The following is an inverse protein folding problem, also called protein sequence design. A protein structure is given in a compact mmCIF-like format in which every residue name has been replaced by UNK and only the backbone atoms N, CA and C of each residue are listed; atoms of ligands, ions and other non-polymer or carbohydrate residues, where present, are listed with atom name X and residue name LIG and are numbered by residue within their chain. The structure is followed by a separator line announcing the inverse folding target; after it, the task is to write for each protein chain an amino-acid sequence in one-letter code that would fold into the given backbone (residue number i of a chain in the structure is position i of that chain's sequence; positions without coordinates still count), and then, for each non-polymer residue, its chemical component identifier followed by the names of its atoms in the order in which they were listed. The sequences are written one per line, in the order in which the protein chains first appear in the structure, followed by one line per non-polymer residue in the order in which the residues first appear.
data_IF_562772463335
#
_entry.id   IF_562772463335
#
_cell.length_a   1.000
_cell.length_b   1.000
_cell.length_c   1.000
_cell.angle_alpha   90.00
_cell.angle_beta   90.00
_cell.angle_gamma   90.00
#
_symmetry.space_group_name_H-M   'P 1'
#
loop_
_entity.id
_entity.type
_entity.pdbx_description
1 polymer ?
#
# COMPACT_ATOMS: atom_id res chain seq x y z
N UNK A 1 8.43 -1.28 45.65
CA UNK A 1 7.36 -1.51 44.92
C UNK A 1 7.14 -0.69 43.79
N UNK A 2 7.76 -1.22 42.59
CA UNK A 2 7.07 0.29 41.13
C UNK A 2 5.56 0.33 41.24
N UNK A 3 5.36 1.28 40.83
CA UNK A 3 4.10 1.77 40.55
C UNK A 3 3.48 1.27 39.15
N UNK A 4 2.31 1.15 38.88
CA UNK A 4 1.77 0.81 37.39
C UNK A 4 0.78 1.03 37.62
N UNK A 5 0.36 1.87 36.83
CA UNK A 5 -1.47 2.43 36.38
C UNK A 5 -1.62 2.17 35.12
N UNK A 6 -2.74 1.59 34.12
CA UNK A 6 -3.45 1.34 33.14
C UNK A 6 -4.67 1.91 33.02
N UNK A 7 -5.17 2.89 32.10
CA UNK A 7 -6.58 3.76 31.53
C UNK A 7 -6.53 3.30 30.22
N UNK A 8 -7.68 2.42 30.21
CA UNK A 8 -8.13 2.53 28.54
C UNK A 8 -8.36 3.62 28.00
N UNK A 9 -8.40 3.34 26.95
CA UNK A 9 -8.41 4.48 25.33
C UNK A 9 -9.37 4.16 24.81
N UNK A 10 -11.07 4.67 24.89
CA UNK A 10 -12.30 4.73 24.29
C UNK A 10 -12.40 5.20 22.86
N UNK A 11 -12.65 4.67 21.69
CA UNK A 11 -12.61 5.31 20.74
C UNK A 11 -14.49 6.12 20.73
N UNK A 12 -14.83 7.05 20.16
CA UNK A 12 -16.40 7.52 19.81
C UNK A 12 -17.59 6.54 20.05
N UNK A 13 -17.23 5.15 19.72
CA UNK A 13 -18.27 3.98 20.01
C UNK A 13 -18.43 3.84 21.17
N UNK A 14 -17.48 4.05 22.45
CA UNK A 14 -17.26 3.51 23.71
C UNK A 14 -16.60 1.94 23.56
N UNK A 15 -16.02 1.72 22.59
CA UNK A 15 -14.99 0.69 23.06
C UNK A 15 -13.68 1.25 22.87
N UNK A 16 -12.58 0.24 23.51
CA UNK A 16 -10.94 0.44 24.32
C UNK A 16 -10.50 0.18 23.01
N UNK A 17 -9.90 0.92 22.53
CA UNK A 17 -8.95 0.87 21.37
C UNK A 17 -7.53 0.82 21.90
N UNK A 18 -7.24 0.79 22.89
CA UNK A 18 -5.38 1.04 23.90
C UNK A 18 -5.89 0.77 25.00
N UNK A 19 -4.64 0.98 25.69
CA UNK A 19 -4.09 0.99 27.37
C UNK A 19 -2.96 1.82 27.36
N UNK A 20 -3.41 3.03 27.97
CA UNK A 20 -2.02 3.92 28.73
C UNK A 20 -1.52 3.43 29.54
N UNK A 21 -0.67 3.00 29.47
CA UNK A 21 0.36 2.96 30.75
C UNK A 21 1.47 3.22 31.42
N UNK A 22 1.50 3.75 32.36
CA UNK A 22 1.88 4.95 33.41
C UNK A 22 2.76 3.74 34.53
N UNK A 23 4.15 3.73 34.09
CA UNK A 23 5.39 2.82 35.13
C UNK A 23 6.02 4.16 36.26
N UNK A 24 5.63 3.96 37.21
CA UNK A 24 6.96 5.02 38.30
C UNK A 24 7.86 4.15 38.87
N UNK A 25 9.06 4.73 38.62
CA UNK A 25 10.05 4.12 39.82
C UNK A 25 10.01 4.35 41.17
N UNK A 26 9.05 5.14 41.81
CA UNK A 26 8.63 5.04 42.83
C UNK A 26 7.07 4.60 43.15
N UNK A 27 6.68 4.98 44.72
CA UNK A 27 5.50 4.46 44.52
C UNK A 27 4.52 5.66 44.23
N UNK A 28 3.24 5.44 42.97
CA UNK A 28 2.59 5.96 42.48
C UNK A 28 2.10 7.14 43.63
N UNK A 29 2.78 8.58 43.10
CA UNK A 29 2.53 9.79 44.27
C UNK A 29 0.81 10.25 44.15
N UNK A 30 0.89 9.96 45.53
CA UNK A 30 -1.15 10.66 45.75
C UNK A 30 -1.25 11.58 45.02
N UNK A 31 -0.45 12.47 44.56
CA UNK A 31 -0.83 13.66 43.97
C UNK A 31 -1.46 13.23 42.29
N UNK A 32 -1.88 12.12 41.86
CA UNK A 32 -2.56 11.94 40.91
C UNK A 32 -4.28 11.60 41.43
N UNK A 33 -4.20 11.85 42.89
CA UNK A 33 -5.73 11.88 43.48
C UNK A 33 -5.64 13.02 43.48
N UNK A 34 -4.88 14.00 43.64
CA UNK A 34 -4.98 15.59 43.80
C UNK A 34 -5.38 16.65 42.48
N UNK A 35 -5.40 15.70 40.89
CA UNK A 35 -5.84 16.90 40.54
C UNK A 35 -7.46 16.86 40.53
N UNK A 36 -7.60 18.07 40.89
CA UNK A 36 -8.80 18.67 41.04
C UNK A 36 -9.55 18.54 39.85
N UNK A 37 -11.09 18.60 39.87
CA UNK A 37 -12.24 18.06 39.00
C UNK A 37 -11.66 18.77 38.20
N UNK A 38 -11.22 19.99 37.61
CA UNK A 38 -10.57 20.81 36.33
C UNK A 38 -9.20 19.58 35.58
N UNK A 39 -8.60 19.02 36.76
CA UNK A 39 -7.19 17.91 36.34
C UNK A 39 -7.89 16.90 35.79
N UNK A 40 -8.73 16.76 36.31
CA UNK A 40 -9.27 15.30 36.49
C UNK A 40 -10.32 14.95 34.51
N UNK A 41 -10.84 16.43 34.29
CA UNK A 41 -11.55 16.16 32.94
C UNK A 41 -10.72 16.51 31.74
N UNK A 42 -9.45 16.88 32.14
CA UNK A 42 -8.19 17.53 31.36
C UNK A 42 -7.95 16.12 30.80
N UNK A 43 -7.27 15.12 31.81
CA UNK A 43 -6.99 13.95 31.88
C UNK A 43 -7.73 13.03 30.89
N UNK A 44 -9.03 12.92 31.46
CA UNK A 44 -10.13 12.38 30.72
C UNK A 44 -10.19 12.68 29.71
N UNK A 45 -9.95 13.82 28.67
CA UNK A 45 -10.40 14.35 28.08
C UNK A 45 -9.00 13.75 26.92
N UNK A 46 -7.68 14.03 27.29
CA UNK A 46 -6.76 13.77 26.38
C UNK A 46 -6.68 11.65 26.31
N UNK A 47 -6.97 10.87 27.16
CA UNK A 47 -7.46 9.94 27.46
C UNK A 47 -8.27 9.79 26.06
N UNK A 48 -9.04 10.10 25.47
CA UNK A 48 -10.67 10.39 24.71
C UNK A 48 -9.74 10.58 23.36
N UNK A 49 -9.42 11.91 23.33
CA UNK A 49 -8.79 12.18 22.16
C UNK A 49 -7.53 11.16 21.95
N UNK A 50 -6.45 10.45 22.68
CA UNK A 50 -5.51 9.33 22.32
C UNK A 50 -6.60 7.80 21.94
N UNK A 51 -7.59 8.01 22.65
CA UNK A 51 -8.17 6.36 21.62
C UNK A 51 -9.13 7.01 20.94
N UNK A 52 -9.66 7.66 20.14
CA UNK A 52 -10.24 8.48 18.90
C UNK A 52 -9.25 8.04 17.89
N UNK A 53 -7.33 9.36 18.34
CA UNK A 53 -6.42 9.07 16.91
C UNK A 53 -6.23 7.32 16.62
N UNK A 54 -5.87 6.77 17.92
CA UNK A 54 -5.53 5.37 17.28
C UNK A 54 -6.99 4.75 16.64
N UNK A 55 -7.68 4.89 16.87
CA UNK A 55 -8.95 4.06 16.55
C UNK A 55 -8.76 4.80 14.73
N UNK A 56 -8.38 6.36 14.76
CA UNK A 56 -8.53 6.85 13.15
C UNK A 56 -7.21 6.12 12.60
N UNK A 57 -6.30 6.10 13.37
CA UNK A 57 -5.25 5.47 12.52
C UNK A 57 -5.10 3.81 11.93
N UNK A 58 -5.65 2.78 12.93
CA UNK A 58 -6.22 2.02 12.63
C UNK A 58 -7.22 1.89 11.72
N UNK A 59 -7.98 2.53 11.53
CA UNK A 59 -9.34 2.67 10.35
C UNK A 59 -8.47 2.90 9.09
N UNK A 60 -7.49 4.36 8.87
CA UNK A 60 -6.92 4.03 8.05
C UNK A 60 -5.87 2.83 7.32
N UNK A 61 -5.50 2.22 8.19
CA UNK A 61 -4.26 1.16 7.79
C UNK A 61 -5.25 0.04 7.49
N UNK A 62 -6.15 -0.31 8.00
CA UNK A 62 -7.44 -1.20 7.70
C UNK A 62 -8.24 -0.84 5.96
N UNK A 63 -8.29 0.51 5.51
CA UNK A 63 -8.07 0.93 4.26
C UNK A 63 -7.14 0.29 3.49
N UNK A 64 -6.15 0.82 3.38
CA UNK A 64 -5.15 0.42 3.08
C UNK A 64 -4.69 -0.98 2.68
N UNK A 65 -5.03 -1.99 3.38
CA UNK A 65 -5.24 -2.98 3.37
C UNK A 65 -5.97 -4.00 2.94
N UNK A 66 -7.13 -3.38 2.73
CA UNK A 66 -8.16 -3.36 1.86
C UNK A 66 -7.89 -2.91 0.53
N UNK A 67 -7.38 -1.88 0.42
CA UNK A 67 -6.96 -1.52 -1.37
C UNK A 67 -5.96 -2.25 -1.99
N UNK A 68 -5.34 -2.79 -1.06
CA UNK A 68 -3.83 -3.67 -1.53
C UNK A 68 -4.59 -5.00 -1.99
N UNK A 69 -5.70 -5.64 -1.23
CA UNK A 69 -6.30 -6.71 -1.14
C UNK A 69 -7.26 -6.47 -2.36
N UNK A 70 -7.26 -5.83 -2.56
CA UNK A 70 -8.61 -5.36 -3.95
C UNK A 70 -8.03 -4.75 -5.40
N UNK A 71 -6.91 -4.48 -4.78
CA UNK A 71 -5.55 -4.05 -6.34
C UNK A 71 -5.18 -5.39 -6.72
N UNK A 72 -4.46 -6.65 -5.93
CA UNK A 72 -4.21 -7.97 -6.17
C UNK A 72 -5.31 -8.78 -6.59
N UNK A 73 -6.40 -8.50 -5.94
CA UNK A 73 -7.70 -9.54 -7.25
C UNK A 73 -7.92 -9.07 -8.04
N UNK A 74 -8.28 -7.57 -8.55
CA UNK A 74 -7.91 -7.31 -10.38
C UNK A 74 -6.64 -7.23 -10.48
N UNK A 75 -5.92 -7.46 -10.12
CA UNK A 75 -4.30 -8.01 -10.95
C UNK A 75 -4.67 -9.62 -11.32
N UNK A 76 -5.24 -10.38 -10.44
CA UNK A 76 -5.10 -11.39 -10.68
C UNK A 76 -6.73 -11.92 -11.86
N UNK A 77 -7.41 -10.90 -11.80
CA UNK A 77 -8.40 -11.04 -12.64
C UNK A 77 -8.24 -10.67 -14.34
N UNK A 78 -7.22 -9.66 -14.61
CA UNK A 78 -6.12 -9.40 -15.30
C UNK A 78 -4.97 -10.51 -16.18
N UNK A 79 -4.60 -11.11 -15.37
CA UNK A 79 -3.72 -12.51 -15.06
C UNK A 79 -4.42 -13.61 -15.85
N UNK A 80 -5.77 -13.75 -15.72
CA UNK A 80 -6.80 -14.79 -15.80
C UNK A 80 -7.35 -14.59 -17.64
N UNK A 81 -7.53 -13.24 -17.55
CA UNK A 81 -7.86 -13.07 -19.04
C UNK A 81 -6.65 -13.39 -20.36
N UNK A 82 -5.57 -13.09 -19.42
CA UNK A 82 -4.53 -13.96 -20.66
C UNK A 82 -3.38 -15.50 -20.25
N UNK A 83 -3.78 -16.38 -20.88
CA UNK A 83 -3.48 -17.75 -20.63
C UNK A 83 -1.88 -17.61 -20.63
N UNK A 84 -0.85 -17.12 -20.84
CA UNK A 84 0.30 -16.61 -21.15
C UNK A 84 1.35 -16.13 -20.11
N UNK A 85 0.14 -15.59 -19.03
CA UNK A 85 0.71 -14.19 -18.08
C UNK A 85 0.52 -15.09 -16.02
N UNK A 86 -0.08 -15.84 -16.24
CA UNK A 86 -0.04 -16.52 -14.63
C UNK A 86 0.78 -16.76 -13.74
N UNK A 87 1.03 -15.58 -13.16
CA UNK A 87 2.73 -15.28 -12.38
C UNK A 87 3.38 -14.25 -12.72
N UNK A 88 2.72 -13.78 -13.80
CA UNK A 88 3.64 -12.29 -14.64
C UNK A 88 3.48 -11.28 -13.43
N UNK A 89 1.75 -10.71 -13.16
CA UNK A 89 1.84 -9.73 -12.50
C UNK A 89 1.90 -10.13 -10.85
N UNK A 90 2.40 -11.18 -10.15
CA UNK A 90 3.29 -11.08 -9.11
C UNK A 90 4.31 -11.17 -8.96
N UNK A 91 5.11 -11.20 -10.04
CA UNK A 91 6.57 -11.37 -10.05
C UNK A 91 6.92 -9.43 -10.27
N UNK A 92 6.15 -9.01 -11.06
CA UNK A 92 6.63 -7.67 -12.00
C UNK A 92 6.88 -7.03 -10.52
N UNK A 93 5.61 -6.58 -9.33
CA UNK A 93 6.19 -6.29 -7.85
C UNK A 93 7.00 -6.36 -7.24
N UNK A 94 7.87 -7.51 -7.37
CA UNK A 94 8.83 -7.86 -6.36
C UNK A 94 9.85 -7.56 -7.40
N UNK A 95 10.19 -7.19 -8.62
CA UNK A 95 11.07 -6.97 -9.53
C UNK A 95 11.27 -5.47 -9.16
N UNK A 96 10.20 -5.16 -9.67
CA UNK A 96 9.96 -3.24 -9.64
C UNK A 96 10.81 -2.79 -8.17
N UNK A 97 10.32 -3.35 -7.31
CA UNK A 97 10.54 -3.04 -5.97
C UNK A 97 12.22 -3.09 -5.16
N UNK A 98 12.45 -4.28 -5.96
CA UNK A 98 14.12 -4.52 -5.96
C UNK A 98 14.47 -3.88 -6.78
N UNK A 99 14.31 -3.54 -7.91
CA UNK A 99 15.23 -2.74 -8.84
C UNK A 99 15.01 -0.74 -8.39
N UNK A 100 14.18 -0.94 -7.66
CA UNK A 100 13.94 0.66 -6.87
C UNK A 100 14.65 1.16 -5.71
N UNK A 101 14.61 -0.63 -4.68
CA UNK A 101 15.38 -0.42 -3.67
C UNK A 101 17.21 -0.34 -4.58
N UNK A 102 17.33 -1.09 -5.09
CA UNK A 102 19.15 -0.93 -5.72
C UNK A 102 19.21 0.26 -6.17
N UNK A 103 18.72 1.51 -7.32
CA UNK A 103 18.57 2.65 -7.39
C UNK A 103 18.76 3.12 -6.33
N UNK A 104 18.30 3.86 -5.10
CA UNK A 104 17.60 4.18 -4.52
C UNK A 104 19.44 3.72 -3.05
N UNK A 105 19.94 3.01 -3.31
CA UNK A 105 21.24 2.88 -2.80
C UNK A 105 22.22 3.16 -3.49
N UNK A 106 22.07 2.90 -4.64
CA UNK A 106 23.47 3.63 -5.78
C UNK A 106 23.66 5.31 -5.78
N UNK A 107 24.88 5.26 -4.68
CA UNK A 107 24.70 7.04 -4.73
C UNK A 107 25.95 7.06 -5.43
N UNK A 108 26.24 6.37 -6.64
CA UNK A 108 27.13 6.82 -7.76
C UNK A 108 26.44 7.31 -8.76
N UNK A 109 25.51 6.60 -9.38
CA UNK A 109 25.25 6.57 -10.58
C UNK A 109 23.62 7.54 -10.27
N UNK A 110 23.02 7.27 -9.08
CA UNK A 110 21.33 7.62 -8.82
C UNK A 110 21.69 9.09 -7.55
N UNK A 111 22.69 9.50 -7.55
CA UNK A 111 22.84 10.36 -6.11
C UNK A 111 21.29 10.81 -5.74
N UNK A 112 20.40 11.67 -6.41
CA UNK A 112 19.80 12.09 -6.22
C UNK A 112 18.19 11.28 -6.05
N UNK A 113 17.82 10.58 -6.19
CA UNK A 113 16.88 9.15 -6.35
C UNK A 113 16.79 8.70 -5.21
N UNK A 114 15.27 9.22 -4.52
CA UNK A 114 14.85 8.66 -3.00
C UNK A 114 13.62 8.84 -3.50
N UNK A 115 13.07 7.41 -3.04
CA UNK A 115 11.47 7.37 -2.75
C UNK A 115 11.10 7.50 -1.04
N UNK A 116 10.00 8.09 -0.94
CA UNK A 116 9.98 8.65 0.60
C UNK A 116 8.33 7.27 0.73
N UNK A 117 7.56 7.37 1.66
CA UNK A 117 6.76 6.41 1.92
C UNK A 117 5.62 6.36 1.09
N UNK A 118 5.16 7.68 0.54
CA UNK A 118 3.86 7.86 -0.19
C UNK A 118 4.36 7.14 -1.90
N UNK A 119 5.77 7.70 -2.38
CA UNK A 119 6.55 7.24 -3.32
C UNK A 119 6.21 5.64 -3.47
N UNK A 120 6.99 4.87 -2.34
CA UNK A 120 7.07 3.56 -2.23
C UNK A 120 5.38 2.91 -2.64
N UNK A 121 4.48 3.46 -1.78
CA UNK A 121 3.38 3.36 -1.96
C UNK A 121 2.57 3.67 -3.68
N UNK A 122 2.97 4.64 -4.45
CA UNK A 122 2.61 4.57 -5.26
C UNK A 122 3.26 3.37 -6.21
N UNK A 123 4.52 3.41 -6.32
CA UNK A 123 5.31 2.73 -7.03
C UNK A 123 4.92 1.23 -6.89
N UNK A 124 4.32 0.20 -5.63
CA UNK A 124 3.77 -0.62 -5.42
C UNK A 124 2.60 -0.84 -5.97
N UNK A 125 1.42 0.31 -6.35
CA UNK A 125 0.13 0.14 -6.76
C UNK A 125 0.28 0.14 -8.28
N UNK A 126 1.58 1.13 -8.96
CA UNK A 126 1.50 1.01 -10.43
C UNK A 126 2.07 -0.39 -10.96
N UNK A 127 3.33 -0.79 -10.24
CA UNK A 127 3.75 -2.23 -10.68
C UNK A 127 2.32 -3.25 -10.77
N UNK A 128 1.39 -3.06 -9.42
CA UNK A 128 0.42 -4.23 -9.38
C UNK A 128 -0.58 -4.00 -10.40
N UNK A 129 -0.60 -2.80 -11.30
CA UNK A 129 -1.56 -2.41 -11.79
C UNK A 129 -1.49 -1.67 -13.63
N UNK A 130 0.16 -2.20 -13.65
CA UNK A 130 0.53 -2.09 -14.94
C UNK A 130 0.22 -2.68 -16.53
N UNK A 131 -0.61 -3.46 -15.89
CA UNK A 131 -1.29 -4.35 -17.16
C UNK A 131 -2.90 -4.13 -17.43
N UNK A 132 -3.29 -2.93 -16.26
CA UNK A 132 -4.86 -2.99 -16.42
C UNK A 132 -5.51 -2.84 -17.66
N UNK A 133 -4.53 -2.02 -18.54
CA UNK A 133 -5.62 -1.78 -19.78
C UNK A 133 -6.03 -3.00 -20.48
N UNK A 134 -5.39 -4.16 -20.06
CA UNK A 134 -5.58 -5.32 -21.01
C UNK A 134 -7.28 -5.50 -20.71
N UNK A 135 -7.64 -4.81 -19.22
CA UNK A 135 -9.67 -5.00 -19.48
C UNK A 135 -10.46 -4.61 -20.21
N UNK A 136 -9.56 -3.42 -20.87
CA UNK A 136 -10.52 -2.56 -21.97
C UNK A 136 -10.06 -3.07 -23.20
N UNK A 137 -9.18 -4.15 -23.11
CA UNK A 137 -8.53 -4.33 -24.64
C UNK A 137 -9.31 -5.77 -25.30
N UNK A 138 -9.78 -5.59 -26.07
CA UNK A 138 -10.53 -6.80 -27.07
C UNK A 138 -9.57 -8.13 -27.01
N UNK A 139 -10.15 -9.46 -26.81
CA UNK A 139 -9.82 -10.32 -26.52
C UNK A 139 -8.99 -10.92 -28.24
N UNK A 140 -9.56 -10.14 -29.28
CA UNK A 140 -8.70 -10.69 -30.80
C UNK A 140 -8.14 -9.82 -30.35
N UNK A 141 -7.42 -8.70 -29.32
CA UNK A 141 -6.16 -8.04 -29.93
C UNK A 141 -4.83 -8.52 -29.05
N UNK A 142 -5.47 -9.12 -28.05
CA UNK A 142 -4.45 -9.48 -26.72
C UNK A 142 -4.24 -10.74 -27.49
N UNK A 143 -5.24 -11.85 -27.87
CA UNK A 143 -4.48 -12.96 -28.07
C UNK A 143 -3.91 -13.25 -29.78
N UNK A 144 -3.45 -12.30 -30.80
CA UNK A 144 -2.74 -12.42 -31.27
C UNK A 144 -1.53 -13.27 -31.07
N UNK A 145 -1.61 -13.80 -32.97
CA UNK A 145 -0.30 -14.86 -32.39
C UNK A 145 1.22 -13.53 -32.70
N UNK A 146 0.68 -12.80 -33.51
CA UNK A 146 1.57 -11.69 -33.88
C UNK A 146 1.75 -10.22 -33.68
N UNK A 147 1.87 -9.15 -33.34
CA UNK A 147 1.68 -8.01 -33.94
C UNK A 147 0.53 -7.48 -35.01
N UNK A 148 1.39 -7.85 -36.04
CA UNK A 148 0.60 -7.46 -37.27
C UNK A 148 -0.66 -8.21 -37.73
N UNK A 149 -0.91 -9.65 -37.00
CA UNK A 149 -1.75 -10.76 -36.93
C UNK A 149 -3.58 -9.88 -36.77
N UNK A 150 -4.14 -9.74 -37.74
CA UNK A 150 -5.54 -9.57 -38.11
C UNK A 150 -6.14 -10.95 -38.12
N UNK A 151 -6.65 -11.02 -39.41
CA UNK A 151 -6.87 -12.74 -39.93
C UNK A 151 -5.72 -13.40 -40.70
N UNK A 152 -4.96 -12.39 -40.73
CA UNK A 152 -3.34 -13.21 -41.16
C UNK A 152 -2.39 -12.58 -40.94
N UNK A 153 -1.12 -13.09 -40.92
CA UNK A 153 0.30 -11.72 -40.60
C UNK A 153 0.52 -11.55 -41.64
N UNK A 154 0.39 -10.05 -41.27
CA UNK A 154 0.96 -8.75 -42.21
C UNK A 154 2.19 -8.40 -42.80
N UNK A 155 2.83 -9.47 -41.91
CA UNK A 155 4.48 -9.09 -41.56
C UNK A 155 5.41 -9.08 -42.97
N UNK A 156 5.25 -9.82 -44.18
CA UNK A 156 5.30 -9.92 -45.48
C UNK A 156 5.02 -9.13 -46.47
N UNK A 157 3.96 -8.42 -46.14
CA UNK A 157 3.57 -7.20 -46.41
C UNK A 157 4.10 -5.92 -46.50
N UNK A 158 4.65 -5.91 -45.14
CA UNK A 158 5.30 -4.59 -44.57
C UNK A 158 6.80 -4.87 -45.06
N UNK A 159 7.50 -6.12 -45.10
CA UNK A 159 8.63 -6.81 -45.56
C UNK A 159 8.81 -6.08 -47.10
N UNK A 160 7.77 -6.46 -47.79
CA UNK A 160 7.81 -5.88 -49.21
C UNK A 160 7.54 -4.69 -49.30
N UNK A 161 6.68 -4.22 -48.46
CA UNK A 161 6.65 -2.16 -48.58
C UNK A 161 8.44 -1.28 -48.01
N UNK A 162 8.79 -2.22 -47.61
CA UNK A 162 10.18 -1.80 -47.23
C UNK A 162 11.30 -2.26 -47.99
N UNK A 163 10.64 -2.71 -49.23
CA UNK A 163 12.19 -3.27 -50.12
C UNK A 163 11.80 -2.11 -51.26
N UNK A 164 10.84 -1.65 -51.89
CA UNK A 164 10.46 -0.83 -52.44
C UNK A 164 10.77 0.63 -51.91
N UNK A 165 10.45 1.05 -50.79
CA UNK A 165 11.16 2.41 -50.14
C UNK A 165 12.82 2.58 -50.50
N UNK A 166 13.61 1.39 -50.47
CA UNK A 166 14.91 1.65 -50.75
C UNK A 166 15.11 1.47 -52.37
#
# INVERSE_FOLDING_TARGET
AKGLQLWPLYNHEGLVTGVLQLAYDKPVPRNLQRLGEHGHLIFQSLLTYGGIALSNLSQVQELKDLLDAFIKVLAQAIDAKSPHTSAHCQRVPVITEMLAQATCDDQVLFPDFSLDEEGWYELHVAAWLHDCGKLATPDSVLDKSTKLHTLHDRIDEVALSLIHIS
#
